data_IF_972428854498
#
_entry.id   IF_972428854498
#
_cell.length_a   1.000
_cell.length_b   1.000
_cell.length_c   1.000
_cell.angle_alpha   90.00
_cell.angle_beta   90.00
_cell.angle_gamma   90.00
#
_symmetry.space_group_name_H-M   'P 1'
#
loop_
_entity.id
_entity.type
_entity.pdbx_description
1 polymer ?
#
# COMPACT_ATOMS: atom_id res chain seq x y z
N UNK A 1 20.35 -29.29 -17.35
CA UNK A 1 20.35 -28.12 -18.33
C UNK A 1 19.35 -27.69 -17.24
N UNK A 2 19.50 -27.69 -16.40
CA UNK A 2 18.41 -26.91 -15.30
C UNK A 2 19.29 -25.50 -13.97
N UNK A 3 20.70 -25.57 -14.32
CA UNK A 3 21.16 -24.44 -13.69
C UNK A 3 21.61 -23.12 -14.68
N UNK A 4 21.35 -23.26 -15.45
CA UNK A 4 21.22 -22.50 -16.55
C UNK A 4 19.48 -21.53 -16.51
N UNK A 5 18.34 -22.06 -15.91
CA UNK A 5 16.75 -21.69 -15.76
C UNK A 5 17.10 -20.73 -14.42
N UNK A 6 17.79 -20.85 -13.48
CA UNK A 6 17.79 -20.84 -12.53
C UNK A 6 18.36 -19.61 -12.34
N UNK A 7 19.24 -19.25 -13.28
CA UNK A 7 19.97 -18.24 -13.29
C UNK A 7 19.08 -16.92 -13.94
N UNK A 8 18.26 -17.42 -14.98
CA UNK A 8 17.38 -16.85 -15.88
C UNK A 8 16.15 -15.95 -15.00
N UNK A 9 16.12 -16.81 -13.71
CA UNK A 9 14.96 -16.33 -13.10
C UNK A 9 15.58 -15.14 -11.96
N UNK A 10 16.61 -15.28 -11.34
CA UNK A 10 17.17 -14.20 -10.90
C UNK A 10 17.85 -12.69 -11.24
N UNK A 11 17.92 -12.78 -12.84
CA UNK A 11 17.59 -11.26 -13.59
C UNK A 11 16.84 -11.09 -13.43
N UNK A 12 15.78 -11.46 -13.39
CA UNK A 12 14.38 -10.78 -13.37
C UNK A 12 13.47 -10.09 -12.56
N UNK A 13 14.09 -10.25 -11.06
CA UNK A 13 13.68 -9.76 -9.76
C UNK A 13 14.86 -8.71 -9.08
N UNK A 14 15.83 -8.98 -9.12
CA UNK A 14 17.25 -8.28 -8.93
C UNK A 14 17.34 -6.84 -9.97
N UNK A 15 16.80 -6.41 -10.83
CA UNK A 15 17.16 -5.26 -11.41
C UNK A 15 17.87 -4.20 -10.86
N UNK A 16 17.79 -3.72 -8.91
CA UNK A 16 18.33 -2.83 -8.71
C UNK A 16 19.33 -3.97 -7.53
N UNK A 17 20.15 -3.29 -7.16
CA UNK A 17 20.83 -2.83 -6.06
C UNK A 17 19.90 -3.38 -4.75
N UNK A 18 20.07 -4.45 -3.93
CA UNK A 18 19.54 -4.48 -2.93
C UNK A 18 18.68 -3.30 -2.01
N UNK A 19 19.82 -2.38 -1.69
CA UNK A 19 19.68 -1.00 -0.78
C UNK A 19 18.59 -0.44 -1.44
N UNK A 20 18.90 -0.48 -2.78
CA UNK A 20 18.00 0.31 -3.71
C UNK A 20 16.61 0.00 -3.24
N UNK A 21 16.43 -1.68 -3.75
CA UNK A 21 15.15 -2.00 -3.43
C UNK A 21 14.43 -1.63 -2.07
N UNK A 22 15.49 -1.85 -0.88
CA UNK A 22 14.83 -1.53 0.03
C UNK A 22 14.22 -0.17 0.17
N UNK A 23 15.02 0.87 -0.70
CA UNK A 23 14.86 2.52 -0.05
C UNK A 23 13.52 2.97 -0.52
N UNK A 24 13.53 1.92 -1.74
CA UNK A 24 12.57 2.42 -3.17
C UNK A 24 11.25 1.75 -2.19
N UNK A 25 11.12 0.79 -1.57
CA UNK A 25 10.01 0.02 -0.74
C UNK A 25 9.34 0.85 0.52
N UNK A 26 10.60 1.31 1.53
CA UNK A 26 10.12 2.02 2.20
C UNK A 26 9.63 3.39 1.93
N UNK A 27 10.14 4.02 0.82
CA UNK A 27 9.74 5.50 0.43
C UNK A 27 7.83 5.12 0.00
N UNK A 28 7.83 4.27 -0.71
CA UNK A 28 6.57 3.50 -0.83
C UNK A 28 5.14 3.05 -0.09
N UNK A 29 5.77 3.02 1.32
CA UNK A 29 5.12 2.31 2.15
C UNK A 29 5.20 4.07 3.20
N UNK A 30 5.94 4.88 2.93
CA UNK A 30 5.35 6.09 3.94
C UNK A 30 4.41 7.10 2.74
N UNK A 31 4.83 6.90 1.71
CA UNK A 31 3.67 7.74 0.72
C UNK A 31 2.40 7.02 0.84
N UNK A 32 2.22 6.07 0.93
CA UNK A 32 0.74 4.79 0.66
C UNK A 32 0.52 5.19 2.15
N UNK A 33 1.01 5.08 3.85
CA UNK A 33 0.48 5.28 4.89
C UNK A 33 -0.05 7.10 5.21
N UNK A 34 0.88 7.82 4.57
CA UNK A 34 0.18 9.14 4.49
C UNK A 34 -0.63 9.63 3.53
N UNK A 35 -0.91 8.61 2.73
CA UNK A 35 -2.41 9.10 1.77
C UNK A 35 -3.40 8.48 2.76
N UNK A 36 -3.22 7.31 3.03
CA UNK A 36 -4.05 6.19 4.27
C UNK A 36 -4.75 7.82 5.11
N UNK A 37 -4.35 7.77 5.74
CA UNK A 37 -4.35 8.88 7.09
C UNK A 37 -4.70 9.86 6.75
N UNK A 38 -4.38 10.54 5.89
CA UNK A 38 -5.63 11.80 5.40
C UNK A 38 -6.63 11.34 5.09
N UNK A 39 -6.82 10.51 4.15
CA UNK A 39 -8.00 9.47 3.87
C UNK A 39 -8.72 9.55 4.91
N UNK A 40 -8.67 8.39 5.90
CA UNK A 40 -9.14 8.00 7.23
C UNK A 40 -9.61 8.81 8.09
N UNK A 41 -8.56 10.12 8.24
CA UNK A 41 -9.74 11.50 8.80
C UNK A 41 -10.13 11.68 8.13
N UNK A 42 -10.36 12.22 7.25
CA UNK A 42 -11.68 12.97 6.07
C UNK A 42 -12.73 11.81 6.18
N UNK A 43 -12.59 10.78 6.27
CA UNK A 43 -14.05 9.57 6.50
C UNK A 43 -14.72 9.94 8.01
N UNK A 44 -13.57 9.96 8.87
CA UNK A 44 -13.97 10.32 10.09
C UNK A 44 -14.56 11.65 10.56
N UNK A 45 -14.32 13.00 9.77
CA UNK A 45 -15.08 13.69 10.18
C UNK A 45 -16.30 14.03 9.18
N UNK A 46 -16.61 12.95 7.85
CA UNK A 46 -17.95 12.68 7.36
C UNK A 46 -18.67 12.22 8.41
N UNK A 47 -18.20 10.98 9.02
CA UNK A 47 -18.77 10.07 9.54
C UNK A 47 -19.85 10.79 11.12
N UNK A 48 -19.15 11.92 11.40
CA UNK A 48 -19.49 12.79 12.19
C UNK A 48 -20.34 13.63 11.58
N UNK A 49 -20.09 13.88 10.24
CA UNK A 49 -20.84 14.97 10.12
C UNK A 49 -22.41 14.36 9.74
N UNK A 50 -22.71 13.21 9.45
CA UNK A 50 -23.46 12.55 9.30
C UNK A 50 -24.14 11.91 10.38
N UNK A 51 -23.75 11.89 11.43
CA UNK A 51 -24.33 10.77 12.28
C UNK A 51 -24.04 9.25 12.47
N UNK A 52 -23.16 8.89 11.00
CA UNK A 52 -22.96 7.45 11.21
C UNK A 52 -21.81 6.86 11.67
N UNK A 53 -21.34 5.51 11.63
CA UNK A 53 -20.03 5.00 12.09
C UNK A 53 -19.28 5.20 10.64
N UNK A 54 -17.84 5.57 11.20
CA UNK A 54 -16.79 5.67 10.13
C UNK A 54 -16.87 4.35 9.03
N UNK A 55 -16.77 3.13 9.82
CA UNK A 55 -17.06 1.86 8.67
C UNK A 55 -17.85 1.87 7.93
N UNK A 56 -19.10 2.65 7.55
CA UNK A 56 -20.47 2.70 6.91
C UNK A 56 -20.00 3.47 5.93
N UNK A 57 -19.39 4.68 6.28
CA UNK A 57 -18.96 5.87 5.18
C UNK A 57 -17.76 5.26 4.29
N UNK A 58 -16.68 4.12 5.01
CA UNK A 58 -15.94 3.40 4.29
C UNK A 58 -16.09 2.51 3.27
N UNK A 59 -16.82 1.77 3.72
CA UNK A 59 -17.93 0.71 2.57
C UNK A 59 -18.22 1.70 1.66
N UNK A 60 -18.89 2.55 1.88
CA UNK A 60 -19.41 3.88 0.86
C UNK A 60 -18.40 3.52 -0.67
N UNK A 61 -17.74 4.38 0.00
CA UNK A 61 -16.42 4.55 -0.82
C UNK A 61 -15.56 3.47 -1.23
N UNK A 62 -15.75 2.23 -0.55
CA UNK A 62 -15.11 0.88 -1.22
C UNK A 62 -13.93 0.72 -0.42
N UNK A 63 -13.87 1.11 0.51
CA UNK A 63 -12.32 1.10 1.57
C UNK A 63 -12.87 -0.45 2.41
N UNK A 64 -11.84 -1.23 2.71
CA UNK A 64 -11.59 -2.16 4.03
C UNK A 64 -10.76 -1.71 5.02
N UNK A 65 -10.74 -2.55 5.97
CA UNK A 65 -10.12 -2.98 7.04
C UNK A 65 -8.62 -3.29 6.64
N UNK A 66 -8.95 -4.21 5.43
CA UNK A 66 -7.48 -5.09 4.94
C UNK A 66 -6.68 -3.75 3.85
N UNK A 67 -7.39 -3.06 3.41
CA UNK A 67 -6.48 -1.93 2.71
C UNK A 67 -5.53 -0.78 3.53
#
# INVERSE_FOLDING_TARGET
>A
METLRIASLNTAYFSDDPKTTCERYTQRLHEYNDIKDVGQGLMGLLADARGVRQVEVEREFGVSEED
#
